data_IF_786063967251
#
_entry.id   IF_786063967251
#
_cell.length_a   1.000
_cell.length_b   1.000
_cell.length_c   1.000
_cell.angle_alpha   90.00
_cell.angle_beta   90.00
_cell.angle_gamma   90.00
#
_symmetry.space_group_name_H-M   'P 1'
#
loop_
_entity.id
_entity.type
_entity.pdbx_description
1 polymer ?
#
# COMPACT_ATOMS: atom_id res chain seq x y z
N UNK A 1 6.56 -14.38 20.50
CA UNK A 1 6.41 -14.40 18.99
C UNK A 1 4.64 -14.42 19.65
N UNK A 2 3.95 -13.01 19.19
CA UNK A 2 2.48 -12.60 19.49
C UNK A 2 1.41 -12.43 18.29
N UNK A 3 1.21 -13.76 17.48
CA UNK A 3 0.27 -13.62 16.49
C UNK A 3 -0.81 -12.48 16.58
N UNK A 4 -1.65 -12.32 14.98
CA UNK A 4 -2.42 -11.70 14.62
C UNK A 4 -2.95 -12.50 13.30
N UNK A 5 -3.66 -13.46 12.82
CA UNK A 5 -4.17 -14.45 11.58
C UNK A 5 -4.75 -13.08 11.14
N UNK A 6 -4.35 -12.45 9.81
CA UNK A 6 -4.83 -12.22 8.79
C UNK A 6 -5.66 -13.57 8.01
N UNK A 7 -6.72 -13.40 8.20
CA UNK A 7 -8.10 -13.79 7.34
C UNK A 7 -7.98 -12.91 5.63
N UNK A 8 -7.87 -14.10 4.46
CA UNK A 8 -7.98 -13.88 3.69
C UNK A 8 -9.27 -12.60 3.16
N UNK A 9 -9.63 -11.24 3.63
CA UNK A 9 -10.43 -10.51 2.76
C UNK A 9 -10.16 -10.25 1.70
N UNK A 10 -10.59 -11.57 0.45
CA UNK A 10 -10.39 -11.21 -1.13
C UNK A 10 -11.86 -10.61 -1.55
N UNK A 11 -12.64 -10.50 -1.21
CA UNK A 11 -14.30 -10.04 -1.08
C UNK A 11 -14.79 -8.76 -0.22
N UNK A 12 -14.09 -7.77 0.25
CA UNK A 12 -14.50 -6.33 0.16
C UNK A 12 -13.56 -4.96 -0.42
N UNK A 13 -13.43 -5.83 -1.72
CA UNK A 13 -13.09 -5.01 -2.74
C UNK A 13 -14.22 -3.94 -2.83
N UNK A 14 -14.29 -2.15 -3.53
CA UNK A 14 -13.05 -1.94 -4.47
C UNK A 14 -12.95 -0.53 -4.22
N UNK A 15 -12.97 -0.02 -3.22
CA UNK A 15 -13.35 1.33 -3.21
C UNK A 15 -12.12 2.13 -2.47
N UNK A 16 -11.61 0.93 -1.09
CA UNK A 16 -10.37 1.37 -0.49
C UNK A 16 -9.03 1.69 -0.65
N UNK A 17 -8.42 0.37 -2.03
CA UNK A 17 -7.33 -0.04 -2.51
C UNK A 17 -7.01 0.48 -3.64
N UNK A 18 -6.41 2.06 -4.02
CA UNK A 18 -6.03 2.00 -5.26
C UNK A 18 -6.06 1.12 -6.29
N UNK A 19 -6.28 0.16 -7.64
CA UNK A 19 -6.60 -0.46 -8.24
C UNK A 19 -4.69 -0.48 -8.94
N UNK A 20 -4.33 0.64 -8.98
CA UNK A 20 -3.27 1.25 -9.65
C UNK A 20 -1.63 0.60 -8.34
N UNK A 21 -2.01 1.14 -6.84
CA UNK A 21 -1.58 0.88 -5.74
C UNK A 21 -1.18 -1.03 -5.69
N UNK A 22 -2.50 -1.70 -6.04
CA UNK A 22 -2.74 -2.81 -5.74
C UNK A 22 -1.67 -3.90 -6.70
N UNK A 23 -1.71 -3.07 -7.99
CA UNK A 23 -0.84 -4.13 -9.33
C UNK A 23 0.26 -3.81 -8.79
N UNK A 24 1.17 -2.32 -8.49
CA UNK A 24 2.10 -2.04 -7.71
C UNK A 24 2.97 -3.37 -7.13
N UNK A 25 1.81 -3.21 -5.66
CA UNK A 25 2.23 -4.29 -4.87
C UNK A 25 2.59 -5.25 -5.71
N UNK A 26 1.68 -6.16 -6.45
CA UNK A 26 1.72 -7.48 -6.94
C UNK A 26 2.84 -7.73 -7.85
N UNK A 27 3.39 -6.74 -8.28
CA UNK A 27 4.80 -6.62 -9.18
C UNK A 27 6.34 -6.34 -7.83
N UNK A 28 5.96 -5.89 -6.64
CA UNK A 28 7.36 -6.00 -5.80
C UNK A 28 7.13 -6.89 -4.17
N UNK A 29 7.20 -8.10 -4.43
CA UNK A 29 6.24 -8.70 -3.19
C UNK A 29 7.33 -8.60 -2.19
N UNK A 30 8.26 -7.58 -1.90
CA UNK A 30 8.82 -7.22 -0.59
C UNK A 30 7.97 -6.12 -0.13
N UNK A 31 7.49 -5.06 -0.87
CA UNK A 31 6.56 -3.94 -0.25
C UNK A 31 5.55 -4.97 -0.08
N UNK A 32 4.91 -5.32 -0.87
CA UNK A 32 3.79 -6.70 -0.74
C UNK A 32 3.73 -6.81 0.97
N UNK A 33 4.74 -7.77 1.39
CA UNK A 33 4.53 -7.95 2.45
C UNK A 33 4.56 -7.08 3.90
N UNK A 34 5.78 -6.19 3.81
CA UNK A 34 5.95 -4.87 4.47
C UNK A 34 4.11 -4.24 4.12
N UNK A 35 3.56 -4.04 3.30
CA UNK A 35 1.89 -3.45 3.35
C UNK A 35 1.29 -4.38 4.08
N UNK A 36 1.29 -5.53 4.37
CA UNK A 36 0.50 -6.56 5.19
C UNK A 36 0.78 -6.57 6.44
N UNK A 37 2.39 -6.24 6.91
CA UNK A 37 2.87 -5.65 8.15
C UNK A 37 2.30 -4.73 8.72
N UNK A 38 1.52 -3.32 7.81
CA UNK A 38 1.23 -2.48 8.37
C UNK A 38 0.09 -2.46 8.83
N UNK A 39 0.04 -1.44 9.81
CA UNK A 39 -1.14 -1.25 10.53
C UNK A 39 -2.54 -0.63 9.93
N UNK A 40 -3.58 -0.03 10.03
CA UNK A 40 -4.67 -0.22 9.18
C UNK A 40 -4.59 1.12 9.07
N UNK A 41 -4.07 2.47 10.06
CA UNK A 41 -3.74 3.63 9.93
C UNK A 41 -2.77 4.54 9.07
N UNK A 42 -1.45 3.62 9.09
CA UNK A 42 -0.36 3.25 8.05
C UNK A 42 -0.56 3.01 7.07
N UNK A 43 -1.82 2.53 6.23
CA UNK A 43 -2.09 1.99 4.73
C UNK A 43 -3.02 2.94 4.26
N UNK A 44 -4.00 3.65 5.49
CA UNK A 44 -4.71 4.81 5.24
C UNK A 44 -4.10 6.14 4.67
N UNK A 45 -3.03 6.21 5.63
CA UNK A 45 -2.29 7.27 5.45
C UNK A 45 -1.53 7.34 4.00
N UNK A 46 -0.59 6.09 3.55
CA UNK A 46 -0.03 5.86 2.11
C UNK A 46 -1.15 6.11 1.25
N UNK A 47 -2.65 5.48 1.10
CA UNK A 47 -3.72 5.92 0.53
C UNK A 47 -3.89 7.60 0.25
N UNK A 48 -4.02 8.16 1.42
CA UNK A 48 -4.65 9.66 1.37
C UNK A 48 -3.37 10.51 0.46
N UNK A 49 -1.83 9.70 0.97
CA UNK A 49 -1.18 10.41 0.39
C UNK A 49 -0.82 10.47 -1.31
N UNK A 50 -1.11 9.04 -1.50
CA UNK A 50 -1.32 8.98 -2.83
C UNK A 50 -2.05 9.66 -3.69
N UNK A 51 -3.45 9.14 -2.96
CA UNK A 51 -4.80 10.13 -3.81
C UNK A 51 -4.48 11.26 -3.62
N UNK A 52 -3.95 12.34 -3.14
CA UNK A 52 -3.63 13.55 -2.63
C UNK A 52 -2.89 13.83 -4.14
N UNK A 53 -2.38 13.70 -4.88
CA UNK A 53 -1.61 13.54 -6.05
C UNK A 53 -2.67 13.81 -7.43
N UNK A 54 -3.47 15.06 -7.46
CA UNK A 54 -4.40 15.01 -8.86
C UNK A 54 -3.95 15.32 -9.98
N UNK A 55 -2.50 14.96 -9.97
CA UNK A 55 -2.14 14.69 -11.49
C UNK A 55 -1.68 13.30 -12.13
N UNK A 56 -2.13 12.55 -13.10
CA UNK A 56 -1.57 11.21 -13.03
C UNK A 56 -0.34 10.82 -13.02
N UNK A 57 0.48 11.65 -13.50
CA UNK A 57 2.12 11.10 -13.28
C UNK A 57 2.63 11.30 -12.11
N UNK A 58 2.45 12.09 -11.07
CA UNK A 58 2.37 12.23 -9.86
C UNK A 58 1.78 11.00 -9.24
N UNK A 59 0.79 10.93 -9.17
CA UNK A 59 -0.13 9.63 -8.69
C UNK A 59 0.70 7.96 -8.92
N UNK A 60 1.23 7.81 -10.09
CA UNK A 60 2.41 6.94 -10.21
C UNK A 60 3.66 7.03 -10.11
N UNK A 61 4.03 8.08 -9.63
CA UNK A 61 5.35 8.26 -9.04
C UNK A 61 5.57 7.90 -7.69
N UNK A 62 4.03 8.59 -6.91
CA UNK A 62 4.29 8.28 -5.87
C UNK A 62 3.54 6.93 -5.08
N UNK A 63 3.02 6.05 -6.50
CA UNK A 63 2.80 4.95 -6.27
C UNK A 63 4.00 3.77 -6.24
N UNK A 64 5.06 4.08 -6.95
CA UNK A 64 6.23 3.45 -7.43
C UNK A 64 6.87 3.60 -5.68
N UNK A 65 7.02 5.39 -5.34
CA UNK A 65 7.69 5.87 -4.22
C UNK A 65 7.18 5.15 -2.68
N UNK A 66 5.95 4.80 -2.71
CA UNK A 66 5.37 3.81 -2.28
C UNK A 66 5.79 2.58 -1.48
N UNK A 67 5.82 1.91 -2.79
CA UNK A 67 6.30 0.71 -3.08
C UNK A 67 7.89 0.39 -2.61
N UNK A 68 8.99 1.26 -3.15
CA UNK A 68 10.06 1.47 -2.49
C UNK A 68 10.46 1.76 -1.36
N UNK A 69 10.08 2.96 -0.40
CA UNK A 69 9.85 3.20 0.86
C UNK A 69 8.98 1.86 1.63
N UNK A 70 8.04 1.10 1.45
CA UNK A 70 7.56 -0.06 2.09
C UNK A 70 9.02 -1.30 1.57
N UNK A 71 9.21 -1.24 0.82
CA UNK A 71 10.50 -2.51 0.49
C UNK A 71 11.66 -2.06 1.85
N UNK A 72 12.02 -0.76 1.47
CA UNK A 72 12.88 -0.09 2.50
C UNK A 72 12.60 0.00 4.52
N UNK A 73 11.06 -0.60 4.27
CA UNK A 73 10.82 -0.73 5.74
C UNK A 73 9.91 -0.08 6.66
N UNK A 74 9.93 1.32 5.42
CA UNK A 74 8.96 2.42 6.02
C UNK A 74 7.57 2.65 6.22
N UNK A 75 7.29 2.79 7.63
CA UNK A 75 5.98 2.76 7.21
C UNK A 75 4.73 3.84 7.33
N UNK A 76 5.69 4.45 7.00
CA UNK A 76 4.42 6.41 6.26
C UNK A 76 5.33 6.53 5.34
N UNK A 77 4.55 7.63 4.52
CA UNK A 77 5.05 8.44 3.38
C UNK A 77 5.75 9.67 3.77
#
# INVERSE_FOLDING_TARGET
MNKTKSKPAAEESEATLPVDLRKALAAAPVAKAQWRDLTPIARRDFISWIDSAKQPETHRRRIEKACSMLAAGKRRP
#
